data_IF_080755958206
#
_entry.id   IF_080755958206
#
_cell.length_a   1.000
_cell.length_b   1.000
_cell.length_c   1.000
_cell.angle_alpha   90.00
_cell.angle_beta   90.00
_cell.angle_gamma   90.00
#
_symmetry.space_group_name_H-M   'P 1'
#
loop_
_entity.id
_entity.type
_entity.pdbx_description
1 polymer ?
#
# COMPACT_ATOMS: atom_id res chain seq x y z
N UNK A 1 9.35 -13.26 42.30
CA UNK A 1 8.52 -14.18 40.84
C UNK A 1 8.53 -12.74 40.09
N UNK A 2 9.41 -11.94 39.25
CA UNK A 2 10.72 -12.88 38.34
C UNK A 2 11.35 -11.24 37.63
N UNK A 3 12.30 -11.62 37.99
CA UNK A 3 13.45 -12.16 36.73
C UNK A 3 14.09 -11.04 35.59
N UNK A 4 15.09 -10.38 35.98
CA UNK A 4 15.36 -9.65 34.60
C UNK A 4 15.63 -10.10 33.86
N UNK A 5 15.60 -9.46 32.78
CA UNK A 5 16.76 -9.34 31.25
C UNK A 5 16.49 -7.83 30.33
N UNK A 6 18.09 -7.41 30.36
CA UNK A 6 18.74 -6.72 29.81
C UNK A 6 18.29 -6.35 28.28
N UNK A 7 18.44 -4.81 27.83
CA UNK A 7 18.30 -4.22 26.60
C UNK A 7 19.89 -4.92 26.29
N UNK A 8 19.81 -4.99 25.11
CA UNK A 8 20.77 -4.49 24.07
C UNK A 8 20.69 -3.38 22.27
N UNK A 9 21.80 -2.93 22.42
CA UNK A 9 21.91 -1.99 21.63
C UNK A 9 23.21 -3.41 20.40
N UNK A 10 22.12 -2.26 19.36
CA UNK A 10 22.83 -3.22 17.78
C UNK A 10 23.23 -1.77 17.15
N UNK A 11 24.31 -1.55 16.37
CA UNK A 11 25.28 -0.93 15.99
C UNK A 11 24.57 -0.16 14.58
N UNK A 12 25.57 1.38 14.66
CA UNK A 12 25.10 2.17 13.61
C UNK A 12 26.45 1.64 12.54
N UNK A 13 25.82 1.07 11.61
CA UNK A 13 26.72 0.90 10.49
C UNK A 13 26.59 1.68 9.42
N UNK A 14 27.61 3.16 9.31
CA UNK A 14 27.62 3.43 8.27
C UNK A 14 27.97 3.18 7.14
N UNK A 15 27.12 3.81 5.76
CA UNK A 15 27.19 2.98 4.43
C UNK A 15 27.98 4.42 4.20
N UNK A 16 29.31 4.18 3.83
CA UNK A 16 30.33 4.84 3.00
C UNK A 16 29.59 4.40 1.75
N UNK A 17 29.22 5.64 0.63
CA UNK A 17 28.54 5.50 -0.43
C UNK A 17 30.01 5.41 -1.21
N UNK A 18 30.65 4.79 -1.65
CA UNK A 18 32.18 4.58 -2.53
C UNK A 18 31.20 5.59 -4.33
N UNK A 19 31.04 6.37 -4.21
CA UNK A 19 31.28 6.74 -5.66
C UNK A 19 31.66 5.74 -6.93
N UNK A 20 31.39 4.93 -7.35
CA UNK A 20 32.29 4.03 -7.84
C UNK A 20 31.73 4.58 -9.74
N UNK A 21 32.38 5.28 -10.40
CA UNK A 21 32.09 5.40 -11.73
C UNK A 21 32.40 3.94 -12.66
N UNK A 22 31.72 3.30 -13.00
CA UNK A 22 31.88 2.17 -13.75
C UNK A 22 31.64 2.98 -15.74
N UNK A 23 32.70 3.20 -15.97
CA UNK A 23 33.22 3.02 -17.55
C UNK A 23 33.95 1.66 -17.71
N UNK A 24 33.12 0.91 -18.49
CA UNK A 24 33.69 -0.37 -19.25
C UNK A 24 32.53 -1.21 -19.67
N UNK A 25 31.60 -0.39 -20.71
CA UNK A 25 30.97 -2.15 -21.29
C UNK A 25 32.18 -2.30 -22.24
N UNK A 26 32.85 -3.22 -21.94
CA UNK A 26 33.77 -4.15 -22.75
C UNK A 26 33.04 -4.42 -24.08
N UNK A 27 33.11 -4.33 -24.87
CA UNK A 27 32.66 -4.70 -26.74
C UNK A 27 33.25 -6.07 -26.27
N UNK A 28 31.80 -7.06 -26.43
CA UNK A 28 31.77 -8.22 -26.37
C UNK A 28 32.54 -8.92 -27.83
N UNK A 29 33.78 -10.11 -27.66
CA UNK A 29 34.35 -9.93 -28.75
C UNK A 29 33.48 -10.76 -29.93
N UNK A 30 33.81 -10.20 -31.47
CA UNK A 30 33.43 -10.97 -32.34
C UNK A 30 34.28 -12.38 -32.21
N UNK A 31 33.43 -13.03 -31.62
CA UNK A 31 34.16 -14.54 -32.47
C UNK A 31 34.08 -14.51 -34.13
N UNK A 32 35.24 -14.16 -34.42
CA UNK A 32 35.86 -14.69 -35.93
C UNK A 32 35.81 -16.24 -36.04
N UNK A 33 34.07 -16.71 -36.40
CA UNK A 33 34.38 -17.64 -37.49
C UNK A 33 35.21 -17.63 -38.31
N UNK A 34 35.83 -18.08 -38.39
CA UNK A 34 36.93 -18.26 -39.44
C UNK A 34 35.62 -19.16 -40.65
N UNK A 35 35.46 -18.41 -41.59
CA UNK A 35 34.71 -19.05 -42.69
C UNK A 35 35.58 -19.90 -43.82
N UNK A 36 36.27 -21.02 -43.53
CA UNK A 36 36.82 -21.68 -44.31
C UNK A 36 37.08 -21.91 -45.81
N UNK A 37 35.92 -20.91 -46.33
CA UNK A 37 35.85 -21.41 -47.96
C UNK A 37 36.26 -21.28 -48.88
N UNK A 38 37.06 -19.86 -48.71
CA UNK A 38 37.77 -19.36 -49.99
C UNK A 38 39.08 -20.20 -50.73
N UNK A 39 40.19 -21.08 -49.99
CA UNK A 39 41.58 -20.96 -50.26
C UNK A 39 40.78 -22.14 -51.17
N UNK A 40 39.91 -23.28 -51.31
CA UNK A 40 39.77 -24.55 -52.41
C UNK A 40 39.26 -23.62 -53.47
N UNK A 41 38.84 -22.44 -53.62
CA UNK A 41 37.89 -22.05 -54.96
C UNK A 41 38.96 -21.12 -56.00
N UNK A 42 39.64 -20.70 -55.47
CA UNK A 42 40.88 -19.80 -55.83
C UNK A 42 41.50 -20.87 -56.39
N UNK A 43 42.10 -22.36 -55.77
CA UNK A 43 42.69 -23.34 -56.56
C UNK A 43 42.03 -24.04 -58.31
N UNK A 44 40.81 -24.26 -57.99
CA UNK A 44 40.46 -24.90 -58.87
C UNK A 44 40.35 -23.62 -60.48
N UNK A 45 39.79 -22.73 -60.28
CA UNK A 45 40.62 -21.64 -61.35
C UNK A 45 41.54 -21.62 -61.62
N UNK A 46 42.62 -21.14 -60.70
CA UNK A 46 43.83 -21.05 -61.38
C UNK A 46 44.23 -22.51 -62.06
N UNK A 47 43.90 -23.75 -62.05
CA UNK A 47 44.02 -25.67 -62.91
C UNK A 47 43.63 -25.21 -63.74
N UNK A 48 42.48 -24.48 -64.04
CA UNK A 48 41.36 -24.78 -65.31
C UNK A 48 42.41 -23.68 -66.28
N UNK A 49 42.59 -22.56 -65.70
CA UNK A 49 43.83 -21.49 -66.51
C UNK A 49 45.02 -22.33 -67.09
N UNK A 50 45.47 -23.17 -66.30
CA UNK A 50 46.49 -23.80 -66.28
C UNK A 50 46.83 -24.87 -67.36
N UNK A 51 45.34 -25.21 -67.02
CA UNK A 51 45.00 -26.23 -68.59
C UNK A 51 44.99 -25.47 -69.36
N UNK A 52 44.22 -24.76 -69.90
CA UNK A 52 44.15 -23.90 -71.00
C UNK A 52 45.10 -23.69 -71.39
N UNK A 53 46.14 -22.90 -70.64
CA UNK A 53 47.72 -22.34 -71.04
C UNK A 53 48.62 -24.14 -71.49
N UNK A 54 47.91 -24.98 -71.05
CA UNK A 54 48.54 -26.25 -71.59
C UNK A 54 48.08 -26.61 -72.50
N UNK A 55 47.03 -26.73 -73.16
CA UNK A 55 46.23 -26.80 -74.13
C UNK A 55 46.46 -25.75 -75.32
N UNK A 56 46.87 -24.86 -75.48
CA UNK A 56 47.23 -23.38 -76.17
C UNK A 56 48.56 -24.53 -76.43
N UNK A 57 49.47 -24.18 -75.99
CA UNK A 57 51.26 -24.92 -76.67
C UNK A 57 50.70 -26.41 -77.31
N UNK A 58 49.98 -27.48 -76.87
CA UNK A 58 49.65 -28.37 -77.41
C UNK A 58 49.13 -28.17 -79.13
N UNK A 59 48.24 -27.09 -78.90
CA UNK A 59 47.73 -26.91 -80.23
C UNK A 59 48.71 -26.34 -81.17
N UNK A 60 49.49 -25.56 -80.76
CA UNK A 60 50.90 -24.86 -81.32
C UNK A 60 51.95 -25.45 -82.21
N UNK A 61 52.14 -27.20 -80.64
CA UNK A 61 53.00 -28.32 -80.94
C UNK A 61 52.41 -28.80 -82.48
N UNK A 62 50.78 -29.37 -82.56
CA UNK A 62 50.21 -29.74 -83.00
C UNK A 62 50.33 -29.22 -84.60
N UNK A 63 50.38 -27.86 -84.75
CA UNK A 63 50.65 -27.15 -85.90
C UNK A 63 51.58 -27.43 -86.29
N UNK A 64 53.01 -27.48 -85.52
CA UNK A 64 54.55 -27.28 -86.19
C UNK A 64 54.42 -29.13 -86.87
N UNK A 65 53.84 -29.76 -85.85
CA UNK A 65 53.05 -31.51 -86.44
C UNK A 65 53.30 -31.53 -87.86
N UNK A 66 51.87 -30.76 -88.14
CA UNK A 66 50.88 -30.74 -89.12
C UNK A 66 51.64 -30.59 -90.35
N UNK A 67 52.67 -29.30 -90.18
CA UNK A 67 53.86 -28.89 -91.26
C UNK A 67 54.58 -29.59 -91.50
N UNK A 68 55.36 -30.41 -90.37
CA UNK A 68 56.21 -31.16 -90.62
C UNK A 68 55.97 -32.61 -91.37
N UNK A 69 54.79 -32.62 -91.26
CA UNK A 69 54.54 -34.35 -92.11
C UNK A 69 53.43 -34.02 -93.37
N UNK A 70 53.16 -32.39 -93.53
CA UNK A 70 53.00 -32.36 -94.98
C UNK A 70 53.86 -32.17 -95.95
N UNK A 71 55.41 -32.64 -95.47
CA UNK A 71 56.50 -33.20 -96.29
C UNK A 71 56.71 -34.60 -96.89
N UNK A 72 56.17 -35.24 -95.60
CA UNK A 72 56.39 -37.34 -96.04
C UNK A 72 54.74 -37.22 -97.28
N UNK A 73 55.27 -37.73 -98.67
CA UNK A 73 54.06 -37.85 -99.17
C UNK A 73 53.46 -39.18 -98.82
N UNK A 74 53.49 -39.72 -98.21
CA UNK A 74 53.20 -41.08 -97.95
C UNK A 74 52.38 -42.03 -96.96
N UNK A 75 51.67 -41.09 -96.73
CA UNK A 75 50.59 -41.67 -95.29
C UNK A 75 49.59 -40.85 -95.15
N UNK A 76 48.34 -41.48 -95.68
CA UNK A 76 47.14 -40.70 -95.35
C UNK A 76 46.34 -40.94 -94.08
N UNK A 77 46.90 -42.35 -93.53
CA UNK A 77 46.11 -42.83 -92.48
C UNK A 77 46.94 -41.97 -91.30
N UNK A 78 47.79 -41.69 -90.73
CA UNK A 78 48.61 -40.39 -90.13
C UNK A 78 47.94 -39.34 -90.13
N UNK A 79 47.57 -38.07 -91.78
CA UNK A 79 46.65 -37.42 -92.15
C UNK A 79 45.37 -37.40 -91.01
N UNK A 80 44.76 -38.31 -91.35
CA UNK A 80 43.29 -38.55 -90.61
C UNK A 80 43.59 -38.66 -89.28
N UNK A 81 44.52 -39.14 -88.68
CA UNK A 81 45.25 -39.11 -87.27
C UNK A 81 45.63 -37.87 -86.58
N UNK A 82 45.94 -37.15 -87.09
CA UNK A 82 46.60 -35.57 -86.49
C UNK A 82 44.95 -34.66 -86.77
N UNK A 83 44.57 -35.10 -88.42
CA UNK A 83 43.25 -34.40 -87.58
C UNK A 83 42.55 -34.35 -87.02
N UNK A 84 42.42 -35.93 -86.62
CA UNK A 84 41.34 -36.23 -85.02
C UNK A 84 41.87 -35.41 -83.95
N UNK A 85 42.99 -35.78 -83.30
CA UNK A 85 44.03 -35.30 -82.73
C UNK A 85 43.53 -33.88 -82.78
N UNK A 86 43.72 -32.91 -83.52
CA UNK A 86 43.44 -31.29 -83.76
C UNK A 86 41.92 -31.22 -83.75
N UNK A 87 40.54 -32.09 -83.78
CA UNK A 87 39.57 -32.14 -83.63
C UNK A 87 39.22 -32.48 -81.59
N UNK A 88 39.77 -33.10 -81.33
CA UNK A 88 39.55 -33.76 -79.88
C UNK A 88 40.35 -32.27 -79.22
N UNK A 89 41.46 -31.80 -79.93
CA UNK A 89 41.97 -30.42 -79.07
C UNK A 89 41.19 -29.16 -79.19
N UNK A 90 40.57 -28.92 -80.19
CA UNK A 90 39.72 -28.47 -80.16
C UNK A 90 38.77 -28.43 -79.62
N UNK A 91 37.59 -29.41 -79.78
CA UNK A 91 36.71 -29.73 -78.73
C UNK A 91 37.18 -30.11 -76.79
N UNK A 92 38.12 -30.32 -76.37
CA UNK A 92 38.71 -30.14 -75.30
C UNK A 92 38.78 -28.97 -75.11
N UNK A 93 39.53 -28.21 -75.25
CA UNK A 93 39.55 -26.39 -75.25
C UNK A 93 38.38 -25.82 -75.41
N UNK A 94 37.22 -26.11 -76.20
CA UNK A 94 35.75 -25.56 -75.90
C UNK A 94 35.03 -25.93 -74.64
N UNK A 95 34.98 -27.58 -74.00
CA UNK A 95 35.17 -27.92 -73.13
C UNK A 95 35.61 -26.95 -71.99
N UNK A 96 36.90 -26.99 -71.39
CA UNK A 96 37.52 -26.21 -70.65
C UNK A 96 36.95 -24.76 -70.67
N UNK A 97 36.87 -24.06 -71.83
CA UNK A 97 35.98 -22.54 -72.06
C UNK A 97 35.11 -22.62 -71.14
N UNK A 98 34.23 -23.28 -71.56
CA UNK A 98 32.72 -23.56 -70.98
C UNK A 98 33.19 -23.66 -69.29
N UNK A 99 33.80 -24.50 -68.49
CA UNK A 99 34.10 -24.87 -67.56
C UNK A 99 34.68 -23.06 -66.61
N UNK A 100 35.28 -22.88 -67.36
CA UNK A 100 36.05 -21.44 -66.68
C UNK A 100 35.12 -20.43 -66.69
N UNK A 101 33.98 -20.30 -67.83
CA UNK A 101 33.26 -19.44 -67.94
C UNK A 101 31.79 -19.55 -66.66
N UNK A 102 31.44 -20.94 -66.20
CA UNK A 102 30.67 -21.12 -65.43
C UNK A 102 31.30 -20.97 -64.24
N UNK A 103 32.77 -20.95 -63.92
CA UNK A 103 33.20 -20.70 -62.34
C UNK A 103 33.06 -19.59 -62.06
N UNK A 104 33.45 -18.64 -63.34
CA UNK A 104 33.36 -17.05 -63.44
C UNK A 104 32.04 -16.25 -62.95
N UNK A 105 30.83 -17.08 -63.21
CA UNK A 105 29.69 -16.53 -63.21
C UNK A 105 29.55 -17.28 -61.97
N UNK A 106 29.53 -18.44 -61.26
CA UNK A 106 29.33 -18.77 -59.89
C UNK A 106 29.88 -18.00 -59.29
N UNK A 107 31.45 -17.27 -59.47
CA UNK A 107 32.24 -16.59 -58.42
C UNK A 107 31.08 -15.17 -58.55
N UNK A 108 31.35 -14.50 -59.52
CA UNK A 108 30.29 -13.32 -59.41
C UNK A 108 29.03 -13.10 -58.70
N UNK A 109 28.24 -14.38 -59.03
CA UNK A 109 26.93 -14.94 -58.03
C UNK A 109 26.95 -14.94 -56.17
N UNK A 110 28.43 -15.44 -56.06
CA UNK A 110 28.59 -15.73 -54.56
C UNK A 110 29.57 -14.07 -54.18
N UNK A 111 30.06 -13.63 -54.88
CA UNK A 111 30.17 -12.18 -54.57
C UNK A 111 29.21 -10.80 -54.45
N UNK A 112 28.11 -11.39 -55.17
CA UNK A 112 27.06 -10.33 -55.37
C UNK A 112 26.09 -10.91 -53.98
N UNK A 113 25.91 -12.20 -53.83
CA UNK A 113 25.43 -12.34 -52.26
C UNK A 113 26.34 -11.59 -51.25
N UNK A 114 27.52 -12.12 -50.96
CA UNK A 114 28.18 -11.78 -50.17
C UNK A 114 28.01 -10.22 -49.68
N UNK A 115 27.89 -9.20 -50.81
CA UNK A 115 27.65 -7.86 -50.89
C UNK A 115 26.18 -7.30 -50.28
N UNK A 116 25.27 -8.77 -50.84
CA UNK A 116 24.10 -8.26 -50.32
C UNK A 116 23.59 -8.29 -48.82
N UNK A 117 24.45 -9.45 -48.41
CA UNK A 117 24.75 -9.99 -46.74
C UNK A 117 25.26 -8.94 -45.88
N UNK A 118 26.58 -8.49 -46.70
CA UNK A 118 27.20 -7.47 -45.76
C UNK A 118 26.07 -6.33 -45.42
N UNK A 119 25.45 -5.70 -46.93
CA UNK A 119 24.72 -4.42 -46.29
C UNK A 119 23.35 -5.16 -45.54
N UNK A 120 23.17 -6.07 -45.51
CA UNK A 120 21.49 -6.47 -44.76
C UNK A 120 22.52 -6.77 -43.60
N UNK A 121 23.39 -7.25 -42.91
CA UNK A 121 23.92 -7.34 -41.56
C UNK A 121 24.68 -5.90 -40.79
N UNK A 122 25.09 -4.85 -41.90
CA UNK A 122 24.81 -3.31 -41.52
C UNK A 122 23.72 -2.54 -41.11
N UNK A 123 22.98 -2.88 -42.23
CA UNK A 123 21.46 -2.04 -41.65
C UNK A 123 20.56 -2.48 -40.61
N UNK A 124 20.63 -4.49 -40.14
CA UNK A 124 20.09 -4.65 -39.33
C UNK A 124 20.89 -4.20 -38.07
N UNK A 125 22.27 -4.38 -37.92
CA UNK A 125 23.13 -3.85 -36.89
C UNK A 125 22.86 -2.33 -36.46
N UNK A 126 22.68 -1.64 -37.39
CA UNK A 126 22.43 0.29 -37.37
C UNK A 126 20.78 -0.31 -36.66
N UNK A 127 20.29 -0.72 -37.12
CA UNK A 127 18.57 -0.72 -36.60
C UNK A 127 18.27 -1.16 -35.32
N UNK A 128 18.96 -2.41 -35.05
CA UNK A 128 19.20 -2.58 -33.29
C UNK A 128 19.81 -1.67 -32.58
N UNK A 129 20.82 -1.23 -32.47
CA UNK A 129 21.14 -0.11 -32.11
C UNK A 129 20.55 1.11 -32.15
N UNK A 130 20.02 1.46 -32.95
CA UNK A 130 18.55 2.31 -33.23
C UNK A 130 17.64 1.94 -31.92
N UNK A 131 16.75 0.80 -31.89
CA UNK A 131 15.96 0.66 -31.23
C UNK A 131 16.27 0.56 -29.92
N UNK A 132 18.07 -0.07 -29.45
CA UNK A 132 18.27 0.28 -28.13
C UNK A 132 18.67 1.61 -27.76
N UNK A 133 19.23 2.24 -28.66
CA UNK A 133 19.30 3.47 -27.99
C UNK A 133 17.95 4.61 -27.50
N UNK A 134 16.75 4.18 -28.65
CA UNK A 134 15.46 4.73 -28.04
C UNK A 134 14.61 4.26 -26.70
N UNK A 135 15.14 3.22 -26.55
CA UNK A 135 14.76 2.28 -25.72
C UNK A 135 15.43 2.88 -24.14
N UNK A 136 16.61 2.82 -24.32
CA UNK A 136 17.56 3.68 -23.39
C UNK A 136 17.07 5.10 -22.92
N UNK A 137 16.89 5.74 -23.98
CA UNK A 137 17.00 7.49 -23.91
C UNK A 137 14.82 7.40 -23.66
N UNK A 138 14.39 6.10 -23.62
CA UNK A 138 12.75 6.86 -22.78
C UNK A 138 12.86 6.41 -21.42
N UNK A 139 13.62 5.11 -21.06
CA UNK A 139 13.93 4.74 -19.83
C UNK A 139 14.34 5.79 -18.90
N UNK A 140 15.22 6.41 -19.57
CA UNK A 140 15.99 7.74 -18.81
C UNK A 140 15.32 9.01 -18.66
N UNK A 141 14.22 9.08 -19.67
CA UNK A 141 13.47 10.17 -19.44
C UNK A 141 12.38 9.69 -18.29
N UNK A 142 11.78 8.64 -18.09
CA UNK A 142 10.73 8.02 -17.15
C UNK A 142 11.35 8.17 -15.77
N UNK A 143 12.48 7.50 -15.57
CA UNK A 143 13.72 7.64 -14.31
C UNK A 143 13.41 9.43 -14.21
N UNK A 144 13.66 9.78 -14.88
CA UNK A 144 13.97 11.92 -14.34
C UNK A 144 13.18 12.10 -13.89
N UNK A 145 11.95 11.87 -14.58
CA UNK A 145 10.42 12.04 -13.77
C UNK A 145 9.94 10.92 -12.64
N UNK A 146 10.10 10.26 -12.13
CA UNK A 146 10.00 9.43 -11.01
C UNK A 146 11.27 10.16 -10.12
N UNK A 147 12.36 10.28 -10.35
CA UNK A 147 12.96 11.44 -9.20
C UNK A 147 12.54 12.45 -8.91
N UNK A 148 11.47 12.90 -9.96
CA UNK A 148 11.15 14.30 -9.52
C UNK A 148 9.84 14.07 -8.85
N UNK A 149 9.43 13.28 -8.94
CA UNK A 149 8.06 12.90 -7.91
C UNK A 149 8.51 12.17 -6.61
N UNK A 150 9.55 11.40 -6.90
CA UNK A 150 10.60 11.00 -5.26
C UNK A 150 10.57 11.76 -4.77
N UNK A 151 10.99 13.12 -4.97
CA UNK A 151 11.24 14.33 -4.70
C UNK A 151 10.20 15.43 -3.87
N UNK A 152 9.67 15.38 -4.76
CA UNK A 152 8.09 16.11 -4.18
C UNK A 152 7.16 15.28 -3.29
N UNK A 153 7.41 13.72 -2.82
CA UNK A 153 6.73 12.95 -1.75
C UNK A 153 7.45 13.07 -1.13
N UNK A 154 9.03 13.00 -0.83
CA UNK A 154 9.54 13.60 0.13
C UNK A 154 9.50 14.68 1.13
N UNK A 155 9.18 15.89 0.34
CA UNK A 155 8.96 16.86 0.82
C UNK A 155 7.73 16.99 1.62
N UNK A 156 6.62 16.48 0.77
CA UNK A 156 5.09 16.21 1.30
C UNK A 156 5.33 15.94 2.47
N UNK A 157 5.73 14.31 3.12
CA UNK A 157 6.40 12.97 4.03
C UNK A 157 6.91 14.31 5.32
N UNK A 158 8.14 14.92 4.85
CA UNK A 158 8.50 15.93 5.61
C UNK A 158 7.62 16.80 6.16
N UNK A 159 7.19 17.62 5.67
CA UNK A 159 5.94 18.20 6.05
C UNK A 159 4.81 17.63 6.92
N UNK A 160 4.22 16.42 6.69
CA UNK A 160 3.51 15.67 7.19
C UNK A 160 3.83 15.50 8.73
N UNK A 161 5.17 15.05 8.72
CA UNK A 161 5.68 14.55 10.16
C UNK A 161 5.81 15.47 10.90
N UNK A 162 6.42 16.99 10.34
CA UNK A 162 5.97 18.32 11.11
C UNK A 162 4.54 18.50 12.01
N UNK A 163 3.77 18.50 11.10
CA UNK A 163 2.37 19.29 11.22
C UNK A 163 1.71 17.88 12.46
N UNK A 164 2.10 16.27 11.90
CA UNK A 164 1.98 15.50 13.49
C UNK A 164 2.44 15.91 14.70
N UNK A 165 3.85 16.06 14.33
CA UNK A 165 4.67 16.88 15.76
C UNK A 165 3.83 17.33 16.52
N UNK A 166 3.53 19.08 15.46
CA UNK A 166 2.93 20.11 15.85
C UNK A 166 1.61 19.50 17.26
N UNK A 167 0.58 18.80 16.48
CA UNK A 167 -0.32 18.30 16.59
C UNK A 167 -0.34 17.52 18.03
N UNK A 168 0.37 16.45 17.87
CA UNK A 168 0.85 15.48 19.03
C UNK A 168 1.38 16.37 20.16
N UNK A 169 2.20 17.62 20.21
CA UNK A 169 2.46 18.55 21.07
C UNK A 169 1.00 19.00 21.26
N UNK A 170 0.46 19.88 20.91
CA UNK A 170 -1.06 20.50 20.70
C UNK A 170 -1.85 19.58 21.92
N UNK A 171 -2.26 18.39 21.64
CA UNK A 171 -2.50 17.09 22.08
C UNK A 171 -1.89 17.38 23.54
N UNK A 172 -1.29 16.93 24.12
CA UNK A 172 -0.17 17.23 25.30
C UNK A 172 -0.48 18.35 26.05
N UNK A 173 -0.52 19.48 25.72
CA UNK A 173 -0.94 20.17 26.50
C UNK A 173 -2.15 20.59 26.55
N UNK A 174 -3.45 20.16 25.82
CA UNK A 174 -4.39 20.24 26.15
C UNK A 174 -4.86 18.81 27.50
N UNK A 175 -4.22 18.00 27.44
CA UNK A 175 -4.32 17.03 28.41
C UNK A 175 -3.81 17.18 29.73
N UNK A 176 -2.64 17.97 29.62
CA UNK A 176 -1.91 18.68 30.83
C UNK A 176 -3.28 19.22 31.46
N UNK A 177 -4.04 20.20 31.21
CA UNK A 177 -4.90 21.66 30.98
C UNK A 177 -5.53 20.64 31.66
N UNK A 178 -6.51 19.57 31.05
CA UNK A 178 -7.33 18.94 31.28
C UNK A 178 -7.43 18.12 32.69
N UNK A 179 -6.29 17.79 32.98
CA UNK A 179 -5.73 16.82 34.18
C UNK A 179 -5.39 18.10 35.06
N UNK A 180 -5.08 19.32 35.21
CA UNK A 180 -5.18 20.22 36.18
C UNK A 180 -6.56 21.03 36.30
N UNK A 181 -7.92 20.85 35.22
CA UNK A 181 -8.88 21.12 35.63
C UNK A 181 -10.13 20.37 36.32
N UNK A 182 -9.13 18.43 35.82
CA UNK A 182 -9.90 18.04 36.48
C UNK A 182 -9.44 18.13 38.25
N UNK A 183 -8.42 18.14 38.79
CA UNK A 183 -7.80 18.57 40.04
C UNK A 183 -8.24 19.36 41.34
N UNK A 184 -8.65 20.38 40.04
CA UNK A 184 -9.09 21.39 40.92
C UNK A 184 -10.82 21.91 41.02
N UNK A 185 -11.59 20.98 40.14
CA UNK A 185 -13.10 20.31 40.14
C UNK A 185 -13.18 19.33 41.15
N UNK A 186 -12.07 18.21 41.27
CA UNK A 186 -12.31 17.73 42.46
C UNK A 186 -12.15 17.98 43.99
N UNK A 187 -11.65 19.18 43.98
CA UNK A 187 -11.29 20.16 45.13
C UNK A 187 -12.31 20.78 45.88
N UNK A 188 -13.01 21.73 44.70
CA UNK A 188 -14.25 22.63 44.98
C UNK A 188 -15.00 21.01 44.79
N UNK A 189 -15.64 20.52 44.59
CA UNK A 189 -16.62 19.61 44.98
C UNK A 189 -16.46 18.95 46.08
N UNK A 190 -15.47 18.61 46.77
CA UNK A 190 -15.26 18.28 48.05
C UNK A 190 -15.58 19.33 49.22
N UNK A 191 -14.81 20.85 48.80
CA UNK A 191 -15.74 21.58 49.46
C UNK A 191 -17.07 22.10 49.44
N UNK A 192 -17.68 21.69 48.45
CA UNK A 192 -19.12 22.00 48.21
C UNK A 192 -19.64 21.52 49.40
N UNK A 193 -19.46 19.88 48.78
CA UNK A 193 -20.06 18.71 50.04
C UNK A 193 -19.65 18.94 51.32
N UNK A 194 -18.97 19.61 51.83
CA UNK A 194 -18.62 20.08 53.06
C UNK A 194 -19.33 20.83 53.58
N UNK A 195 -19.76 21.75 52.45
CA UNK A 195 -20.55 23.31 53.10
C UNK A 195 -22.27 22.44 52.46
N UNK A 196 -22.72 21.72 51.80
CA UNK A 196 -23.95 20.90 52.14
C UNK A 196 -23.94 20.14 53.17
N UNK A 197 -23.06 19.66 53.75
CA UNK A 197 -23.40 18.55 55.22
C UNK A 197 -23.41 19.73 56.31
N UNK A 198 -23.10 21.04 56.22
CA UNK A 198 -22.93 21.78 57.21
C UNK A 198 -24.54 22.52 56.83
N UNK A 199 -25.07 22.88 56.08
CA UNK A 199 -25.95 23.24 55.68
C UNK A 199 -27.12 22.23 56.49
N UNK A 200 -26.98 21.06 56.26
CA UNK A 200 -27.76 19.81 56.55
C UNK A 200 -28.03 19.54 58.29
N UNK A 201 -26.61 19.60 58.58
CA UNK A 201 -26.63 19.65 60.11
C UNK A 201 -27.37 21.15 60.98
N UNK A 202 -27.10 22.45 59.97
CA UNK A 202 -27.73 23.77 60.98
C UNK A 202 -29.28 23.41 60.38
N UNK A 203 -29.61 22.57 59.49
CA UNK A 203 -31.23 22.83 59.39
C UNK A 203 -31.74 21.97 60.11
N UNK A 204 -31.38 20.77 60.51
CA UNK A 204 -31.50 19.60 61.43
C UNK A 204 -31.58 20.24 62.80
N UNK A 205 -30.60 21.40 63.24
CA UNK A 205 -30.53 21.60 64.82
C UNK A 205 -31.26 22.92 64.56
N UNK A 206 -31.20 23.82 64.11
CA UNK A 206 -32.80 24.37 63.71
C UNK A 206 -34.11 23.73 63.91
N UNK A 207 -34.56 22.56 63.25
CA UNK A 207 -35.99 21.56 63.28
C UNK A 207 -35.58 21.75 64.74
N UNK A 208 -34.74 20.84 65.58
CA UNK A 208 -34.88 20.43 66.83
C UNK A 208 -35.19 21.75 67.89
N UNK A 209 -34.61 22.84 67.66
CA UNK A 209 -34.80 23.75 68.30
C UNK A 209 -36.27 24.33 68.45
N UNK A 210 -37.15 24.03 66.89
CA UNK A 210 -38.23 24.16 66.85
C UNK A 210 -38.97 23.47 67.51
N UNK A 211 -38.79 21.94 67.33
CA UNK A 211 -39.38 20.90 68.11
C UNK A 211 -39.21 21.13 69.77
N UNK A 212 -38.24 21.62 70.06
CA UNK A 212 -37.92 21.88 71.36
C UNK A 212 -38.90 22.80 71.99
N UNK A 213 -38.54 23.82 71.10
CA UNK A 213 -39.62 25.10 71.79
C UNK A 213 -40.97 24.76 72.09
N UNK A 214 -41.82 23.93 70.63
CA UNK A 214 -42.88 23.90 70.52
C UNK A 214 -42.94 22.92 71.70
N UNK A 215 -42.90 21.78 72.24
CA UNK A 215 -42.34 21.18 73.52
C UNK A 215 -42.50 21.75 74.70
N UNK A 216 -41.86 22.58 75.44
CA UNK A 216 -41.82 23.71 76.05
C UNK A 216 -42.73 24.17 76.40
N UNK A 217 -43.25 24.81 75.36
CA UNK A 217 -44.81 25.10 74.74
C UNK A 217 -46.01 24.99 75.49
N UNK A 218 -45.89 23.42 75.28
CA UNK A 218 -46.71 22.34 75.72
C UNK A 218 -47.06 21.95 77.02
N UNK A 219 -45.44 21.45 77.67
CA UNK A 219 -45.75 21.67 78.81
C UNK A 219 -46.04 23.02 80.18
N UNK A 220 -45.68 23.96 79.30
CA UNK A 220 -46.02 25.21 80.11
C UNK A 220 -47.79 25.16 80.42
N UNK A 221 -48.36 24.63 78.94
CA UNK A 221 -49.74 25.03 79.14
C UNK A 221 -50.18 23.97 79.76
N UNK A 222 -49.61 22.57 79.97
CA UNK A 222 -49.37 21.48 80.48
C UNK A 222 -49.86 21.56 82.16
N UNK A 223 -48.87 22.39 82.86
CA UNK A 223 -48.35 23.28 84.10
C UNK A 223 -49.57 24.11 84.88
N UNK A 224 -50.05 24.70 83.52
CA UNK A 224 -50.89 25.86 83.75
C UNK A 224 -52.54 25.35 83.75
N UNK A 225 -52.87 24.20 83.41
CA UNK A 225 -54.04 23.45 83.33
C UNK A 225 -54.25 22.86 85.06
N UNK A 226 -53.61 22.65 85.26
CA UNK A 226 -54.28 22.44 86.74
C UNK A 226 -54.21 23.41 87.64
N UNK A 227 -53.35 23.91 87.77
CA UNK A 227 -53.38 25.48 88.53
C UNK A 227 -54.92 26.33 88.17
N UNK A 228 -54.83 26.39 86.93
CA UNK A 228 -56.17 27.19 86.26
C UNK A 228 -57.39 26.72 86.16
N UNK A 229 -57.41 24.97 86.58
CA UNK A 229 -58.73 23.71 86.96
C UNK A 229 -59.01 23.87 88.42
N UNK A 230 -57.56 24.23 89.00
CA UNK A 230 -57.83 24.49 90.83
C UNK A 230 -58.81 25.97 91.09
N UNK A 231 -58.02 26.89 90.29
CA UNK A 231 -58.41 27.97 90.27
C UNK A 231 -60.42 27.91 90.14
N UNK A 232 -59.95 27.16 88.61
CA UNK A 232 -61.80 27.35 88.52
C UNK A 232 -63.14 25.96 89.55
N UNK A 233 -62.27 25.20 89.89
CA UNK A 233 -63.09 24.68 90.41
C UNK A 233 -63.00 24.98 92.13
N UNK A 234 -62.06 25.97 92.74
CA UNK A 234 -62.19 26.39 93.66
C UNK A 234 -63.38 28.12 93.75
N UNK A 235 -63.10 28.63 92.54
CA UNK A 235 -63.68 29.23 92.16
C UNK A 235 -65.41 29.31 91.59
N UNK A 236 -65.62 28.03 91.46
CA UNK A 236 -66.84 27.66 91.04
C UNK A 236 -67.43 26.68 92.30
N UNK A 237 -66.87 26.98 93.22
CA UNK A 237 -67.42 26.49 94.83
C UNK A 237 -67.86 27.48 95.62
N UNK A 238 -67.67 28.48 95.23
CA UNK A 238 -67.43 30.07 96.07
C UNK A 238 -69.18 30.61 95.35
N UNK A 239 -69.79 30.19 94.25
CA UNK A 239 -70.73 31.27 93.58
C UNK A 239 -72.05 30.17 92.50
N UNK A 240 -72.46 29.11 93.15
CA UNK A 240 -73.60 29.34 93.02
C UNK A 240 -74.07 27.50 93.44
N UNK A 241 -74.75 27.56 94.47
CA UNK A 241 -76.24 26.82 94.99
C UNK A 241 -77.46 27.75 94.62
N UNK A 242 -78.06 26.75 93.67
CA UNK A 242 -79.62 26.53 93.41
C UNK A 242 -79.93 28.14 92.18
N UNK A 243 -80.40 27.75 91.32
CA UNK A 243 -81.38 26.81 90.45
C UNK A 243 -81.63 26.18 89.20
N UNK A 244 -81.81 25.02 88.69
CA UNK A 244 -82.65 24.34 87.90
C UNK A 244 -82.50 24.89 86.35
N UNK A 245 -83.13 23.34 85.67
CA UNK A 245 -83.14 23.73 84.29
C UNK A 245 -82.82 24.05 82.87
N UNK A 246 -81.63 23.30 82.29
CA UNK A 246 -82.08 23.11 80.97
C UNK A 246 -81.08 22.31 80.59
N UNK A 247 -81.30 21.06 81.42
CA UNK A 247 -80.49 19.82 80.55
C UNK A 247 -81.71 18.63 80.04
N UNK A 248 -82.30 19.50 79.08
CA UNK A 248 -83.00 19.09 78.06
C UNK A 248 -82.78 19.46 76.63
N UNK A 249 -81.93 20.75 76.74
CA UNK A 249 -81.75 21.50 75.25
C UNK A 249 -80.35 20.87 74.57
N UNK A 250 -79.35 20.24 75.47
CA UNK A 250 -77.64 19.74 75.59
C UNK A 250 -77.72 18.24 74.53
N UNK A 251 -78.98 17.38 75.20
CA UNK A 251 -78.44 16.22 74.59
C UNK A 251 -79.48 15.85 73.46
N UNK A 252 -80.23 17.71 73.15
CA UNK A 252 -80.63 17.44 71.28
C UNK A 252 -79.88 17.75 70.74
N UNK A 253 -78.65 18.35 70.81
CA UNK A 253 -77.25 18.95 70.13
C UNK A 253 -76.42 17.69 70.53
N UNK A 254 -76.28 16.43 70.84
CA UNK A 254 -75.18 15.51 71.11
C UNK A 254 -75.67 14.01 70.19
N UNK A 255 -76.81 14.21 69.82
CA UNK A 255 -77.16 13.21 69.13
C UNK A 255 -76.88 13.35 67.24
N UNK A 256 -76.70 14.69 66.87
CA UNK A 256 -76.53 15.20 65.84
C UNK A 256 -75.18 14.99 65.40
N UNK A 257 -74.41 15.51 66.31
CA UNK A 257 -72.35 14.59 65.66
C UNK A 257 -72.51 13.34 66.17
N UNK A 258 -73.01 12.48 66.92
CA UNK A 258 -72.47 10.93 66.04
C UNK A 258 -73.40 10.42 65.24
N UNK A 259 -73.18 11.12 64.15
CA UNK A 259 -73.68 10.51 63.07
C UNK A 259 -72.66 11.33 61.56
N UNK A 260 -71.91 10.78 60.88
CA UNK A 260 -70.91 11.32 60.03
C UNK A 260 -69.94 11.11 59.51
N UNK A 261 -69.40 10.25 58.83
CA UNK A 261 -68.56 10.21 57.78
C UNK A 261 -66.96 9.35 58.24
N UNK A 262 -66.83 8.59 58.97
CA UNK A 262 -65.41 7.89 57.95
C UNK A 262 -65.56 8.44 56.64
N UNK A 263 -64.69 9.22 56.09
CA UNK A 263 -63.95 9.70 54.84
C UNK A 263 -62.24 9.11 55.15
N UNK A 264 -61.74 8.19 54.65
CA UNK A 264 -60.58 8.11 53.53
C UNK A 264 -60.78 9.02 53.10
N UNK A 265 -59.41 9.90 53.35
CA UNK A 265 -58.83 10.65 52.09
C UNK A 265 -57.40 9.90 51.79
N UNK A 266 -57.00 8.90 51.71
CA UNK A 266 -56.93 8.90 50.11
C UNK A 266 -55.58 9.11 50.15
N UNK A 267 -54.11 8.51 49.88
CA UNK A 267 -53.10 8.83 49.08
C UNK A 267 -53.33 9.92 47.94
N UNK A 268 -52.66 10.95 47.80
CA UNK A 268 -52.92 12.01 46.86
C UNK A 268 -51.65 12.88 47.28
N UNK A 269 -50.64 12.66 46.99
CA UNK A 269 -49.68 13.04 45.81
C UNK A 269 -49.06 11.55 45.03
N UNK A 270 -49.31 10.88 44.09
CA UNK A 270 -49.19 10.44 42.77
C UNK A 270 -48.14 11.83 42.21
N UNK A 271 -47.31 11.61 42.83
CA UNK A 271 -46.17 12.22 41.68
C UNK A 271 -45.49 11.43 41.11
N UNK A 272 -46.39 10.47 40.26
CA UNK A 272 -45.48 9.44 39.21
C UNK A 272 -43.67 10.21 38.77
N UNK A 273 -43.32 9.47 39.23
CA UNK A 273 -41.58 9.33 39.27
C UNK A 273 -41.51 8.56 37.69
N UNK A 274 -42.17 9.34 36.69
CA UNK A 274 -41.86 9.03 35.42
C UNK A 274 -40.59 8.57 35.27
N UNK A 275 -40.35 7.39 35.75
CA UNK A 275 -38.87 6.71 34.77
C UNK A 275 -38.43 7.28 33.43
N UNK A 276 -37.33 8.42 33.36
CA UNK A 276 -37.00 8.68 32.22
C UNK A 276 -36.28 7.10 31.40
N UNK A 277 -36.79 6.35 31.05
CA UNK A 277 -36.65 5.18 30.54
C UNK A 277 -36.25 6.17 29.24
N UNK A 278 -35.22 6.29 28.96
CA UNK A 278 -34.47 7.08 27.51
C UNK A 278 -35.32 5.81 26.39
N UNK A 279 -36.81 6.20 26.02
CA UNK A 279 -36.54 5.82 24.78
C UNK A 279 -35.56 5.89 23.98
N UNK A 280 -35.18 5.36 23.32
CA UNK A 280 -34.21 5.42 22.12
C UNK A 280 -35.10 5.03 21.07
N UNK A 281 -35.83 5.66 20.71
CA UNK A 281 -36.49 6.33 19.71
C UNK A 281 -35.50 6.01 18.77
N UNK A 282 -35.26 4.71 17.98
CA UNK A 282 -34.80 4.70 17.27
C UNK A 282 -34.98 5.60 15.87
N UNK A 283 -34.55 6.41 15.49
CA UNK A 283 -34.63 7.51 14.75
C UNK A 283 -33.34 7.81 14.82
N UNK A 284 -32.57 6.80 14.58
CA UNK A 284 -31.30 6.50 13.35
C UNK A 284 -32.10 7.38 12.20
N UNK A 285 -31.85 8.53 12.23
CA UNK A 285 -31.32 9.40 10.88
C UNK A 285 -30.34 8.43 10.13
N UNK A 286 -30.67 7.81 9.32
CA UNK A 286 -29.83 7.30 8.34
C UNK A 286 -29.12 8.44 7.98
N UNK A 287 -27.72 8.52 8.84
CA UNK A 287 -26.31 8.96 8.10
C UNK A 287 -25.65 7.77 7.98
N UNK A 288 -25.40 7.52 6.68
CA UNK A 288 -24.68 6.57 6.06
C UNK A 288 -23.34 7.16 5.89
N UNK A 289 -22.76 6.97 7.26
CA UNK A 289 -21.50 6.97 7.29
C UNK A 289 -20.76 6.19 6.58
N UNK A 290 -20.27 6.63 4.94
CA UNK A 290 -19.24 5.20 4.65
C UNK A 290 -18.08 5.39 5.15
N UNK A 291 -18.17 4.47 6.53
CA UNK A 291 -16.86 3.79 6.84
C UNK A 291 -16.84 2.52 6.32
N UNK A 292 -15.93 2.75 5.55
CA UNK A 292 -15.91 1.05 4.91
C UNK A 292 -15.36 -0.08 5.83
N UNK A 293 -16.56 -0.71 6.83
CA UNK A 293 -15.67 -1.80 7.16
C UNK A 293 -16.54 -3.02 6.67
N UNK A 294 -16.10 -3.25 5.59
CA UNK A 294 -16.55 -4.41 4.94
C UNK A 294 -15.00 -4.31 3.71
N UNK A 295 -14.58 -5.89 3.48
CA UNK A 295 -13.47 -6.34 3.10
C UNK A 295 -11.76 -5.95 3.85
N UNK A 296 -11.74 -6.70 5.05
CA UNK A 296 -10.62 -6.77 5.59
C UNK A 296 -10.64 -8.39 6.10
N UNK A 297 -9.93 -8.56 4.86
CA UNK A 297 -9.20 -9.91 5.15
C UNK A 297 -8.57 -10.73 3.71
N UNK A 298 -8.43 -10.34 2.81
CA UNK A 298 -8.25 -10.78 1.74
C UNK A 298 -7.27 -10.18 1.10
N UNK A 299 -7.16 -8.65 1.51
CA UNK A 299 -6.36 -7.95 0.58
C UNK A 299 -4.59 -8.00 1.53
N UNK A 300 -4.82 -8.26 2.60
CA UNK A 300 -3.26 -8.65 3.53
C UNK A 300 -2.91 -9.30 2.61
N UNK A 301 -2.95 -10.76 2.76
CA UNK A 301 -2.39 -11.66 2.01
C UNK A 301 -1.96 -11.35 0.57
N UNK A 302 -2.73 -10.61 -0.22
CA UNK A 302 -2.25 -10.17 -1.65
C UNK A 302 -0.94 -9.26 -1.66
N UNK A 303 -1.21 -8.49 -1.08
CA UNK A 303 0.28 -7.07 -0.38
C UNK A 303 1.18 -8.23 0.38
N UNK A 304 1.26 -9.26 1.02
CA UNK A 304 2.54 -9.65 0.99
C UNK A 304 3.00 -10.38 0.08
N UNK A 305 2.13 -11.38 -0.76
CA UNK A 305 2.20 -11.68 -1.64
C UNK A 305 3.16 -11.24 -3.00
N UNK A 306 2.60 -9.87 -3.11
CA UNK A 306 3.51 -9.07 -3.94
C UNK A 306 4.39 -8.59 -3.16
N UNK A 307 4.71 -8.39 -2.35
CA UNK A 307 5.99 -8.10 -1.42
C UNK A 307 7.22 -9.28 -2.25
N UNK A 308 6.39 -10.48 -1.88
CA UNK A 308 7.17 -11.72 -1.99
C UNK A 308 7.41 -11.83 -3.24
N UNK A 309 7.03 -11.81 -4.46
CA UNK A 309 7.15 -11.62 -5.87
C UNK A 309 8.38 -11.48 -6.02
N UNK A 310 8.57 -10.05 -4.98
CA UNK A 310 10.28 -9.27 -5.37
C UNK A 310 11.36 -9.85 -4.75
N UNK A 311 11.48 -11.51 -4.93
CA UNK A 311 12.64 -12.22 -4.67
C UNK A 311 13.42 -12.22 -5.87
N UNK A 312 14.60 -11.46 -5.66
CA UNK A 312 16.00 -11.31 -7.01
C UNK A 312 15.85 -12.57 -7.92
N UNK A 313 15.97 -11.53 -9.15
CA UNK A 313 15.95 -12.10 -10.75
C UNK A 313 17.41 -13.06 -10.74
N UNK A 314 18.39 -13.28 -10.20
CA UNK A 314 19.39 -13.96 -9.72
C UNK A 314 19.36 -15.20 -10.06
N UNK A 315 18.22 -15.99 -9.43
CA UNK A 315 17.54 -17.26 -9.52
C UNK A 315 17.39 -18.36 -11.10
N UNK A 316 17.04 -17.59 -11.73
CA UNK A 316 16.64 -17.71 -12.99
C UNK A 316 18.00 -17.98 -14.34
N UNK A 317 18.91 -17.75 -14.05
CA UNK A 317 20.18 -18.07 -14.68
C UNK A 317 20.78 -19.18 -14.35
N UNK A 318 20.89 -20.04 -13.77
CA UNK A 318 21.36 -21.09 -13.64
C UNK A 318 20.38 -22.32 -14.03
N UNK A 319 19.13 -22.56 -14.34
CA UNK A 319 18.65 -23.45 -14.90
C UNK A 319 18.28 -23.87 -16.12
N UNK A 320 19.11 -23.01 -17.34
CA UNK A 320 19.18 -23.20 -17.81
C UNK A 320 20.24 -23.79 -18.77
N UNK A 321 20.52 -24.89 -18.73
CA UNK A 321 21.60 -25.63 -19.56
C UNK A 321 20.72 -27.37 -19.80
#
# INVERSE_FOLDING_TARGET
MDSHRTRTSVDTHKFLHKSGRSDSLRHGGSEKVKTPCCTQRAGTKAHLKDISEGLTTSKELLKILDYTWELDERSGTTKSLVAALKCELEETQAKVGKLIQEQQVKESKIDCLMKKFAKERFTWKTKEQERIQNAVKSIARELEVEKKLKGQFERLNRKLGKELAITKASLFTIEEAFDSANTKSTKSNKQVQKTRQMFDVANISREARVQMKLSEAKCSVVDKLPSALETCFIGRIGENIITSANYNKINELIESYRKGDDTEIEDSIDSDLQSIEFNMDNNCRTYEWSYAAASRNEDFEDEIQRCNMIKDPRHRIVSGS
#
